data_IF_832520497938
#
_entry.id   IF_832520497938
#
_cell.length_a   1.000
_cell.length_b   1.000
_cell.length_c   1.000
_cell.angle_alpha   90.00
_cell.angle_beta   90.00
_cell.angle_gamma   90.00
#
_symmetry.space_group_name_H-M   'P 1'
#
loop_
_entity.id
_entity.type
_entity.pdbx_description
1 polymer ?
#
# COMPACT_ATOMS: atom_id res chain seq x y z
N UNK A 1 -64.82 -34.59 60.14
CA UNK A 1 -63.71 -35.97 59.32
C UNK A 1 -63.13 -35.54 57.95
N UNK A 2 -61.70 -35.49 58.24
CA UNK A 2 -60.65 -35.15 56.98
C UNK A 2 -61.24 -35.42 56.09
N UNK A 3 -60.47 -34.66 55.14
CA UNK A 3 -59.91 -34.49 53.94
C UNK A 3 -59.10 -33.58 53.40
N UNK A 4 -57.69 -33.91 53.35
CA UNK A 4 -56.96 -32.61 52.72
C UNK A 4 -56.90 -33.01 51.37
N UNK A 5 -56.50 -32.04 50.83
CA UNK A 5 -56.16 -31.66 48.95
C UNK A 5 -55.52 -30.56 48.79
N UNK A 6 -54.49 -30.83 48.42
CA UNK A 6 -52.67 -29.45 48.02
C UNK A 6 -52.79 -29.71 46.94
N UNK A 7 -52.96 -28.27 46.10
CA UNK A 7 -52.36 -27.75 44.85
C UNK A 7 -52.12 -26.50 44.35
N UNK A 8 -50.92 -25.90 45.04
CA UNK A 8 -49.77 -26.08 44.00
C UNK A 8 -50.53 -24.94 42.95
N UNK A 9 -49.64 -23.48 42.75
CA UNK A 9 -49.65 -22.27 42.11
C UNK A 9 -48.38 -22.36 41.49
N UNK A 10 -48.92 -23.34 40.02
CA UNK A 10 -47.51 -23.01 39.36
C UNK A 10 -46.89 -21.96 39.04
N UNK A 11 -46.10 -21.22 40.08
CA UNK A 11 -45.20 -20.04 39.57
C UNK A 11 -44.14 -20.71 38.05
N UNK A 12 -44.24 -20.00 37.14
CA UNK A 12 -44.00 -20.43 35.55
C UNK A 12 -42.63 -19.67 35.50
N UNK A 13 -41.46 -19.84 36.25
CA UNK A 13 -40.13 -18.99 36.33
C UNK A 13 -39.81 -19.39 34.92
N UNK A 14 -39.95 -18.23 34.10
CA UNK A 14 -39.10 -18.12 32.79
C UNK A 14 -37.71 -18.11 33.08
N UNK A 15 -36.58 -19.35 33.31
CA UNK A 15 -35.34 -19.50 33.46
C UNK A 15 -34.56 -18.78 31.52
N UNK A 16 -34.77 -17.50 31.44
CA UNK A 16 -34.06 -17.55 30.21
C UNK A 16 -32.50 -17.67 31.16
N UNK A 17 -32.39 -19.10 30.45
CA UNK A 17 -30.98 -19.39 29.56
C UNK A 17 -30.51 -18.46 29.05
N UNK A 18 -29.44 -17.15 29.80
CA UNK A 18 -28.36 -16.67 28.52
C UNK A 18 -27.19 -17.55 28.65
N UNK A 19 -27.55 -18.23 27.85
CA UNK A 19 -26.37 -19.08 27.04
C UNK A 19 -25.47 -18.04 27.12
N UNK A 20 -24.31 -18.89 27.84
CA UNK A 20 -23.00 -17.74 27.66
C UNK A 20 -22.35 -17.90 26.03
N UNK A 21 -22.64 -17.33 25.48
CA UNK A 21 -21.88 -17.32 23.90
C UNK A 21 -20.57 -17.16 24.18
N UNK A 22 -20.08 -18.47 24.26
CA UNK A 22 -18.97 -18.41 23.88
C UNK A 22 -18.56 -18.03 22.61
N UNK A 23 -17.72 -16.67 22.54
CA UNK A 23 -17.41 -15.84 21.66
C UNK A 23 -16.31 -17.10 21.11
N UNK A 24 -16.21 -17.31 20.36
CA UNK A 24 -15.15 -18.33 19.34
C UNK A 24 -14.91 -17.43 18.42
N UNK A 25 -13.00 -17.04 19.48
CA UNK A 25 -12.35 -15.75 18.99
C UNK A 25 -12.42 -15.83 17.00
N UNK A 26 -13.47 -14.97 16.53
CA UNK A 26 -13.46 -14.76 15.14
C UNK A 26 -12.21 -14.23 14.72
N UNK A 27 -11.77 -15.53 13.72
CA UNK A 27 -10.64 -15.23 13.30
C UNK A 27 -10.58 -14.24 12.51
N UNK A 28 -9.80 -12.82 12.63
CA UNK A 28 -10.01 -11.39 12.38
C UNK A 28 -8.38 -11.16 11.71
N UNK A 29 -8.17 -12.22 10.21
CA UNK A 29 -7.04 -12.16 9.65
C UNK A 29 -6.71 -10.61 8.97
N UNK A 30 -7.58 -9.92 8.46
CA UNK A 30 -7.71 -8.99 7.91
C UNK A 30 -7.88 -7.62 9.20
N UNK A 31 -7.83 -7.77 10.24
CA UNK A 31 -7.89 -6.54 11.56
C UNK A 31 -6.58 -5.64 11.37
N UNK A 32 -7.26 -4.34 12.00
CA UNK A 32 -5.98 -3.36 12.04
C UNK A 32 -6.45 -2.47 13.19
N UNK A 33 -5.58 -2.53 14.05
CA UNK A 33 -5.19 -1.33 14.80
C UNK A 33 -4.14 -0.39 14.61
N UNK A 34 -4.73 0.83 14.51
CA UNK A 34 -4.19 2.07 14.61
C UNK A 34 -3.94 2.78 15.03
N UNK A 35 -2.92 2.84 15.86
CA UNK A 35 -2.50 3.90 17.02
C UNK A 35 -2.08 5.72 16.68
N UNK A 36 -3.28 6.32 17.45
CA UNK A 36 -3.15 7.99 16.58
C UNK A 36 -3.12 8.82 17.56
N UNK A 37 -2.61 9.36 17.27
CA UNK A 37 -2.06 11.02 17.89
C UNK A 37 -3.44 12.08 17.66
N UNK A 38 -3.95 12.93 18.42
CA UNK A 38 -5.32 13.82 18.25
C UNK A 38 -4.87 14.86 18.44
N UNK A 39 -5.09 16.06 17.68
CA UNK A 39 -4.50 17.53 17.92
C UNK A 39 -3.37 17.43 18.03
N UNK A 40 -2.88 17.16 17.65
CA UNK A 40 -1.16 18.00 17.46
C UNK A 40 -1.01 19.27 17.07
N UNK A 41 -0.07 19.28 17.68
CA UNK A 41 0.25 21.08 18.25
C UNK A 41 -0.56 21.64 18.94
N UNK A 42 -1.78 20.99 19.71
CA UNK A 42 -2.80 21.93 20.33
C UNK A 42 -2.47 21.09 21.59
N UNK A 43 -1.22 20.38 22.43
CA UNK A 43 -0.98 19.84 23.56
C UNK A 43 0.05 21.30 23.70
N UNK A 44 0.87 20.22 25.27
CA UNK A 44 1.74 20.88 25.77
C UNK A 44 3.22 20.93 24.79
N UNK A 45 3.74 21.93 24.86
CA UNK A 45 4.72 21.71 23.67
C UNK A 45 4.41 21.23 22.56
N UNK A 46 3.11 21.62 21.86
CA UNK A 46 3.33 21.27 20.71
C UNK A 46 2.24 19.85 20.52
N UNK A 47 2.85 18.93 21.28
CA UNK A 47 2.37 17.62 21.56
C UNK A 47 0.60 17.73 21.11
N UNK A 48 0.55 15.73 21.01
CA UNK A 48 -1.06 15.38 21.31
C UNK A 48 -2.00 15.77 22.47
N UNK A 49 -3.06 16.25 22.28
CA UNK A 49 -4.08 16.62 22.95
C UNK A 49 -4.73 15.09 24.04
N UNK A 50 -5.02 14.46 22.52
CA UNK A 50 -5.16 12.93 23.21
C UNK A 50 -4.72 12.08 22.13
N UNK A 51 -4.76 10.38 22.79
CA UNK A 51 -4.23 9.48 22.10
C UNK A 51 -5.27 8.08 22.07
N UNK A 52 -5.36 7.79 20.66
CA UNK A 52 -6.77 6.83 20.38
C UNK A 52 -6.06 5.64 20.01
N UNK A 53 -6.79 4.37 20.26
CA UNK A 53 -6.40 3.56 20.10
C UNK A 53 -7.79 2.72 18.93
N UNK A 54 -7.59 2.70 17.38
CA UNK A 54 -8.42 2.90 16.39
C UNK A 54 -8.40 1.33 16.24
N UNK A 55 -9.95 0.54 15.72
CA UNK A 55 -9.52 -0.38 15.53
C UNK A 55 -10.91 -0.73 14.24
N UNK A 56 -10.11 -1.38 13.48
CA UNK A 56 -11.11 -1.79 11.98
C UNK A 56 -10.95 -3.22 11.89
N UNK A 57 -11.90 -3.85 11.43
CA UNK A 57 -11.89 -5.17 10.73
C UNK A 57 -11.77 -5.76 9.91
N UNK A 58 -11.04 -4.65 8.35
CA UNK A 58 -10.64 -4.64 7.10
C UNK A 58 -10.34 -3.20 7.16
N UNK A 59 -9.61 -2.90 5.88
CA UNK A 59 -8.79 -2.28 5.21
C UNK A 59 -9.00 -0.19 5.89
N UNK A 60 -7.91 -0.18 6.56
CA UNK A 60 -7.86 1.57 6.94
C UNK A 60 -7.97 2.51 6.25
N UNK A 61 -7.36 2.51 4.85
CA UNK A 61 -7.30 3.30 3.86
C UNK A 61 -8.71 2.90 2.60
N UNK A 62 -8.84 3.67 1.90
CA UNK A 62 -9.32 3.35 0.63
C UNK A 62 -8.42 3.44 -0.41
N UNK A 63 -8.66 2.96 -1.71
CA UNK A 63 -7.92 2.72 -3.12
C UNK A 63 -7.65 4.70 -3.20
N UNK A 64 -8.51 5.61 -2.95
CA UNK A 64 -8.17 6.90 -3.33
C UNK A 64 -7.47 7.66 -2.04
N UNK A 65 -6.53 6.93 -0.97
CA UNK A 65 -5.87 7.74 0.31
C UNK A 65 -6.98 8.18 0.98
N UNK A 66 -8.35 7.77 1.20
CA UNK A 66 -9.34 8.40 2.31
C UNK A 66 -9.09 6.80 3.49
N UNK A 67 -9.59 7.40 4.90
CA UNK A 67 -9.86 6.70 5.96
C UNK A 67 -11.23 5.85 5.89
N UNK A 68 -11.56 4.95 5.63
CA UNK A 68 -12.72 3.88 5.89
C UNK A 68 -13.01 4.57 7.78
N UNK A 69 -13.97 4.30 8.05
CA UNK A 69 -14.93 4.78 9.29
C UNK A 69 -14.48 3.60 10.11
N UNK A 70 -13.89 3.65 11.43
CA UNK A 70 -13.81 2.58 12.34
C UNK A 70 -14.77 1.82 12.87
N UNK A 71 -14.59 0.64 13.31
CA UNK A 71 -15.64 -0.23 14.15
C UNK A 71 -15.66 0.41 15.60
N UNK A 72 -14.54 0.52 16.35
CA UNK A 72 -14.25 0.72 17.83
C UNK A 72 -12.97 1.62 17.78
N UNK A 73 -13.02 2.59 19.08
CA UNK A 73 -12.46 3.70 19.36
C UNK A 73 -11.96 3.50 20.87
N UNK A 74 -10.63 3.86 21.24
CA UNK A 74 -10.88 4.28 22.47
C UNK A 74 -9.44 5.22 23.09
N UNK A 75 -9.98 5.98 23.90
CA UNK A 75 -9.02 6.55 24.25
C UNK A 75 -8.14 6.35 25.11
N UNK A 76 -6.49 6.39 24.85
CA UNK A 76 -5.57 5.92 25.87
C UNK A 76 -4.96 6.85 26.77
N UNK A 77 -5.40 7.01 27.75
CA UNK A 77 -4.84 7.81 28.99
C UNK A 77 -3.67 8.28 29.38
N UNK A 78 -3.53 9.30 29.14
CA UNK A 78 -1.82 10.18 29.33
C UNK A 78 -1.14 9.90 31.35
N UNK A 79 -0.21 8.62 31.20
CA UNK A 79 0.14 8.53 32.51
C UNK A 79 1.34 9.35 32.83
N UNK A 80 1.79 10.30 32.36
CA UNK A 80 3.06 11.23 32.33
C UNK A 80 4.04 10.75 31.57
N UNK A 81 3.88 9.76 30.29
CA UNK A 81 4.98 9.20 29.29
C UNK A 81 4.11 9.41 28.35
N UNK A 82 4.83 9.14 26.83
CA UNK A 82 4.38 8.80 25.71
C UNK A 82 3.86 7.70 25.54
N UNK A 83 2.55 7.16 25.30
CA UNK A 83 1.90 5.69 25.52
C UNK A 83 2.41 5.01 24.41
N UNK A 84 3.35 5.19 23.08
CA UNK A 84 3.53 4.82 22.22
C UNK A 84 4.59 4.38 22.17
N UNK A 85 5.30 3.38 23.04
CA UNK A 85 6.56 3.53 23.73
C UNK A 85 6.98 2.05 24.53
N UNK A 86 7.79 2.07 24.89
CA UNK A 86 8.53 0.48 25.47
C UNK A 86 8.10 -0.09 26.70
N UNK A 87 7.47 0.59 27.29
CA UNK A 87 6.55 0.85 28.47
C UNK A 87 4.80 -0.11 28.37
N UNK A 88 4.84 -0.24 27.19
CA UNK A 88 3.72 -0.79 26.39
C UNK A 88 2.26 0.29 27.11
N UNK A 89 1.58 0.39 25.98
CA UNK A 89 -0.19 0.84 26.07
C UNK A 89 -1.19 -0.32 26.43
N UNK A 90 -1.77 0.09 27.24
CA UNK A 90 -2.97 -0.70 27.58
C UNK A 90 -4.34 -0.41 27.45
N UNK A 91 -5.50 -0.96 26.88
CA UNK A 91 -6.98 -0.75 26.28
C UNK A 91 -7.63 -1.42 26.53
N UNK A 92 -8.79 -1.38 26.91
CA UNK A 92 -10.66 -1.83 26.44
C UNK A 92 -11.31 -1.49 26.27
N UNK A 93 -11.60 -1.85 24.80
CA UNK A 93 -12.50 -1.56 24.25
C UNK A 93 -14.18 -1.49 24.44
N UNK A 94 -14.65 -0.30 23.79
CA UNK A 94 -16.16 -0.53 24.31
C UNK A 94 -17.27 -1.69 24.38
N UNK A 95 -16.69 -2.92 23.63
CA UNK A 95 -17.09 -4.60 23.50
C UNK A 95 -16.53 -5.10 24.55
N UNK A 96 -15.37 -4.71 25.21
CA UNK A 96 -14.56 -5.57 26.11
C UNK A 96 -13.24 -6.29 25.80
N UNK A 97 -12.96 -6.10 24.62
CA UNK A 97 -12.00 -6.97 24.21
C UNK A 97 -10.54 -5.89 24.71
N UNK A 98 -9.36 -6.15 25.10
CA UNK A 98 -8.66 -5.87 25.74
C UNK A 98 -7.09 -6.19 24.77
N UNK A 99 -6.70 -5.00 24.72
CA UNK A 99 -5.31 -4.84 23.68
C UNK A 99 -4.36 -4.24 25.37
N UNK A 100 -3.38 -5.04 24.50
CA UNK A 100 -1.97 -4.71 25.37
C UNK A 100 -1.19 -4.34 24.06
N UNK A 101 -0.22 -3.43 24.28
CA UNK A 101 1.10 -3.18 23.01
C UNK A 101 2.40 -2.80 23.41
N UNK A 102 3.32 -3.19 22.83
CA UNK A 102 4.50 -3.09 22.97
C UNK A 102 5.75 -2.20 22.21
N UNK A 103 5.90 -1.22 21.90
CA UNK A 103 6.89 -0.67 20.82
C UNK A 103 8.05 -0.01 21.22
N UNK A 104 8.96 -0.25 19.86
CA UNK A 104 10.27 0.96 20.28
C UNK A 104 10.17 1.92 19.53
N UNK A 105 9.51 2.84 20.42
CA UNK A 105 9.96 4.64 19.93
C UNK A 105 11.14 5.18 18.73
N UNK A 106 12.18 4.31 19.03
CA UNK A 106 13.31 4.35 18.33
C UNK A 106 13.35 3.89 16.76
N UNK A 107 12.40 3.45 16.03
CA UNK A 107 11.93 3.13 14.90
C UNK A 107 11.33 3.86 13.89
N UNK A 108 11.74 4.11 13.24
CA UNK A 108 11.60 5.43 12.15
C UNK A 108 10.64 4.29 11.27
N UNK A 109 9.79 4.94 10.55
CA UNK A 109 9.16 4.80 9.94
C UNK A 109 9.96 4.21 7.94
N UNK A 110 9.01 3.37 7.72
CA UNK A 110 8.28 2.17 7.93
C UNK A 110 7.98 0.89 8.28
N UNK A 111 9.28 1.03 9.58
CA UNK A 111 10.07 -0.52 9.87
C UNK A 111 8.95 -0.93 11.00
N UNK A 112 8.97 -1.69 10.83
CA UNK A 112 8.18 -3.27 11.95
C UNK A 112 8.87 -2.76 13.62
N UNK A 113 8.07 -2.13 14.41
CA UNK A 113 8.58 -1.29 15.76
C UNK A 113 7.79 -2.36 17.05
N UNK A 114 7.28 -3.40 16.74
CA UNK A 114 6.99 -3.98 17.65
C UNK A 114 5.24 -4.68 17.30
N UNK A 115 4.59 -5.08 18.65
CA UNK A 115 3.17 -5.85 18.52
C UNK A 115 2.05 -5.72 19.52
N UNK A 116 1.06 -5.94 18.89
CA UNK A 116 -0.11 -5.70 19.49
C UNK A 116 -0.55 -7.18 19.73
N UNK A 117 -1.10 -7.40 21.10
CA UNK A 117 -1.84 -8.19 21.35
C UNK A 117 -3.26 -8.42 22.00
N UNK A 118 -3.80 -8.81 21.35
CA UNK A 118 -5.25 -9.13 21.58
C UNK A 118 -5.65 -9.96 23.09
N UNK A 119 -6.66 -10.28 23.82
CA UNK A 119 -6.98 -10.85 24.90
C UNK A 119 -7.28 -12.08 24.48
N UNK A 120 -8.44 -12.58 23.44
CA UNK A 120 -8.46 -13.46 23.11
C UNK A 120 -7.79 -14.43 22.12
N UNK A 121 -6.84 -13.30 21.81
CA UNK A 121 -6.17 -14.59 20.59
C UNK A 121 -3.90 -13.66 20.70
N UNK A 122 -3.41 -14.42 22.19
CA UNK A 122 -2.44 -13.84 22.31
C UNK A 122 -1.66 -14.76 21.52
N UNK A 123 -1.50 -15.40 21.17
CA UNK A 123 -0.49 -16.36 20.16
C UNK A 123 -0.90 -15.67 18.57
N UNK A 124 -1.25 -14.49 18.60
CA UNK A 124 -1.28 -14.62 17.27
C UNK A 124 -1.20 -12.66 17.18
N UNK A 125 -0.08 -11.85 17.78
CA UNK A 125 0.05 -11.00 17.86
C UNK A 125 -0.16 -10.16 16.06
N UNK A 126 -0.80 -8.67 16.48
CA UNK A 126 -0.52 -8.15 15.09
C UNK A 126 0.96 -7.14 15.06
N UNK A 127 1.70 -7.32 14.12
CA UNK A 127 2.99 -6.48 14.04
C UNK A 127 2.70 -5.33 13.84
N UNK A 128 3.17 -4.00 14.63
CA UNK A 128 3.22 -2.81 14.12
C UNK A 128 4.19 -1.95 13.54
N UNK A 129 3.93 -1.28 12.56
CA UNK A 129 4.75 -0.87 12.06
C UNK A 129 4.95 0.97 12.66
N UNK A 130 5.65 1.40 12.18
CA UNK A 130 6.02 3.19 12.66
C UNK A 130 5.31 3.94 11.06
N UNK A 131 4.11 4.78 11.14
CA UNK A 131 3.47 5.19 9.95
C UNK A 131 2.62 6.22 10.29
N UNK A 132 2.89 7.32 9.66
CA UNK A 132 3.05 8.75 10.02
C UNK A 132 2.47 9.10 8.74
N UNK A 133 0.56 8.88 9.23
CA UNK A 133 -0.04 9.42 7.93
C UNK A 133 -1.25 10.40 8.43
N UNK A 134 -1.59 11.98 7.80
CA UNK A 134 -2.50 12.75 8.70
C UNK A 134 -3.51 12.54 8.30
N UNK A 135 -5.02 13.04 8.87
CA UNK A 135 -5.91 12.79 8.77
C UNK A 135 -6.70 11.52 9.04
N UNK A 136 -6.29 11.17 9.63
CA UNK A 136 -7.25 9.09 10.22
C UNK A 136 -8.04 9.46 10.94
N UNK A 137 -8.48 10.33 11.14
CA UNK A 137 -9.95 10.11 12.14
C UNK A 137 -10.41 11.82 12.42
N UNK A 138 -11.39 12.21 12.42
CA UNK A 138 -12.03 13.07 13.23
C UNK A 138 -12.88 13.46 14.33
N UNK A 139 -12.34 13.51 15.47
CA UNK A 139 -12.88 13.41 16.82
C UNK A 139 -14.05 14.63 16.81
N UNK A 140 -15.27 13.79 17.46
CA UNK A 140 -16.49 14.93 17.51
C UNK A 140 -16.01 16.15 18.14
N UNK A 141 -14.76 16.42 18.72
CA UNK A 141 -14.35 18.18 19.09
C UNK A 141 -13.97 19.01 18.00
N UNK A 142 -13.85 17.64 16.99
CA UNK A 142 -13.48 18.75 15.38
C UNK A 142 -12.46 18.34 15.41
N UNK A 143 -11.09 17.93 16.68
CA UNK A 143 -9.54 17.67 16.38
C UNK A 143 -9.20 16.77 15.22
N UNK A 144 -8.69 16.98 14.42
CA UNK A 144 -7.79 16.10 13.44
C UNK A 144 -6.96 14.73 14.58
N UNK A 145 -6.96 13.42 14.31
CA UNK A 145 -6.04 12.42 14.28
C UNK A 145 -4.72 11.97 13.26
N UNK A 146 -3.58 11.91 13.64
CA UNK A 146 -2.45 10.92 12.49
C UNK A 146 -2.22 9.97 12.95
N UNK A 147 -1.89 9.16 12.52
CA UNK A 147 -1.34 7.70 13.06
C UNK A 147 -0.06 8.11 13.44
N UNK A 148 0.44 6.88 14.62
CA UNK A 148 2.07 6.70 14.92
C UNK A 148 2.19 5.59 14.72
N UNK A 149 1.27 4.75 14.93
CA UNK A 149 1.89 3.22 14.18
C UNK A 149 0.41 2.45 13.85
N UNK A 150 0.43 1.47 12.57
CA UNK A 150 -0.57 0.56 11.85
C UNK A 150 -0.17 -0.71 12.30
N UNK A 151 -1.03 -1.99 13.28
CA UNK A 151 -0.62 -2.95 13.39
C UNK A 151 -1.31 -3.87 12.51
N UNK A 152 -0.80 -4.91 12.28
CA UNK A 152 -1.77 -5.96 11.49
C UNK A 152 -0.78 -7.13 11.31
N UNK A 153 -2.25 -8.11 10.33
CA UNK A 153 -1.76 -9.10 10.14
C UNK A 153 -0.67 -9.91 8.80
N UNK A 154 -0.74 -7.89 8.14
CA UNK A 154 -0.54 -8.15 6.54
C UNK A 154 0.81 -7.57 6.15
N UNK A 155 1.70 -7.29 7.44
CA UNK A 155 3.16 -7.61 6.98
C UNK A 155 3.90 -5.95 7.03
N UNK A 156 2.48 -5.00 6.65
CA UNK A 156 3.06 -3.86 6.06
C UNK A 156 2.00 -2.69 6.72
N UNK A 157 2.69 -1.47 7.13
CA UNK A 157 1.67 -0.29 7.62
C UNK A 157 0.66 0.27 6.28
N UNK A 158 0.90 -0.30 5.03
CA UNK A 158 0.35 0.69 4.03
C UNK A 158 -1.38 -0.88 3.59
N UNK A 159 -2.36 -0.58 4.41
CA UNK A 159 -3.47 -1.31 4.55
C UNK A 159 -4.69 -0.82 3.56
N UNK A 160 -3.94 -1.02 2.40
CA UNK A 160 -5.50 -1.25 1.31
C UNK A 160 -5.77 -2.46 1.03
N UNK A 161 -6.83 -2.25 0.16
CA UNK A 161 -7.94 -3.56 -0.14
C UNK A 161 -7.45 -4.32 -1.02
N UNK A 162 -7.05 -5.78 0.13
CA UNK A 162 -6.77 -7.03 -0.74
C UNK A 162 -7.89 -7.65 -0.36
N UNK A 163 -8.76 -7.89 -1.61
CA UNK A 163 -9.47 -9.04 -1.40
C UNK A 163 -9.12 -9.87 -1.33
N UNK A 164 -9.94 -10.83 -0.12
CA UNK A 164 -9.46 -12.19 0.93
C UNK A 164 -9.02 -13.41 0.24
N UNK A 165 -7.61 -13.41 0.40
CA UNK A 165 -7.27 -14.42 -0.05
C UNK A 165 -5.48 -14.11 0.34
N UNK A 166 -4.84 -13.36 0.87
CA UNK A 166 -3.67 -13.61 0.72
C UNK A 166 -3.07 -13.01 2.69
N UNK A 167 -2.88 -14.39 3.39
CA UNK A 167 -1.95 -14.33 4.28
C UNK A 167 -0.84 -14.36 3.96
N UNK A 168 0.45 -14.42 4.20
CA UNK A 168 2.07 -14.01 4.41
C UNK A 168 2.95 -13.27 5.33
N UNK A 169 3.30 -13.64 6.01
CA UNK A 169 4.12 -15.12 5.59
C UNK A 169 5.52 -14.69 6.20
N UNK A 170 6.36 -15.66 6.91
CA UNK A 170 7.66 -15.85 7.46
C UNK A 170 7.55 -15.93 8.72
N UNK A 171 8.36 -17.06 9.61
CA UNK A 171 9.22 -17.87 9.26
C UNK A 171 9.57 -19.53 10.40
N UNK A 172 9.31 -20.38 10.07
CA UNK A 172 10.06 -21.33 10.91
C UNK A 172 8.99 -22.87 10.67
N UNK A 173 10.67 -23.76 10.40
CA UNK A 173 10.19 -25.34 9.37
C UNK A 173 8.77 -25.70 10.25
N UNK A 174 8.77 -26.67 9.32
CA UNK A 174 7.47 -27.62 9.63
C UNK A 174 6.75 -28.27 8.44
N UNK A 175 6.87 -29.30 7.75
CA UNK A 175 6.18 -30.10 6.36
C UNK A 175 4.21 -29.91 6.40
N UNK A 176 4.10 -29.87 5.58
CA UNK A 176 2.92 -30.09 4.88
C UNK A 176 2.08 -29.36 3.79
N UNK A 177 2.22 -29.39 2.67
CA UNK A 177 1.53 -29.19 1.66
C UNK A 177 1.35 -28.09 0.57
N UNK A 178 2.58 -27.91 -0.04
CA UNK A 178 2.46 -26.93 -0.87
C UNK A 178 1.72 -26.40 -1.67
N UNK A 179 1.33 -25.32 -2.09
CA UNK A 179 0.64 -24.47 -2.94
C UNK A 179 1.82 -23.87 -4.17
N UNK A 180 1.78 -23.96 -5.62
CA UNK A 180 2.82 -23.00 -6.31
C UNK A 180 2.17 -21.33 -5.78
N UNK A 181 3.16 -20.85 -6.46
CA UNK A 181 3.81 -19.21 -5.94
C UNK A 181 3.65 -18.71 -7.09
N UNK A 182 3.10 -17.57 -7.46
CA UNK A 182 3.05 -16.62 -8.49
C UNK A 182 4.43 -15.98 -8.53
N UNK A 183 4.93 -15.50 -9.47
CA UNK A 183 6.12 -14.67 -9.37
C UNK A 183 6.31 -13.65 -10.85
N UNK A 184 6.01 -12.36 -10.44
CA UNK A 184 6.38 -11.52 -11.77
C UNK A 184 7.74 -10.71 -11.65
N UNK A 185 8.34 -11.47 -12.94
CA UNK A 185 10.47 -10.89 -13.01
C UNK A 185 9.84 -9.89 -14.70
N UNK A 186 10.36 -8.90 -13.90
CA UNK A 186 10.52 -7.69 -15.12
C UNK A 186 11.69 -6.93 -15.42
N UNK A 187 12.85 -7.12 -16.60
CA UNK A 187 13.59 -6.38 -16.53
C UNK A 187 13.56 -5.58 -17.61
N UNK A 188 14.63 -4.33 -17.00
CA UNK A 188 15.11 -2.98 -18.37
C UNK A 188 16.53 -3.24 -19.18
N UNK A 189 16.74 -2.65 -20.20
CA UNK A 189 18.55 -2.70 -20.81
C UNK A 189 19.15 -1.34 -20.46
N UNK A 190 18.56 -0.66 -19.58
CA UNK A 190 18.53 0.87 -18.69
C UNK A 190 18.63 2.11 -19.43
N UNK A 191 18.18 1.81 -20.66
CA UNK A 191 17.70 2.88 -21.51
C UNK A 191 16.50 3.68 -21.26
N UNK A 192 16.79 5.27 -21.12
CA UNK A 192 15.69 5.88 -20.46
C UNK A 192 15.63 6.90 -20.90
N UNK A 193 14.20 7.20 -21.36
CA UNK A 193 13.64 8.57 -21.84
C UNK A 193 13.06 9.68 -21.08
N UNK A 194 13.43 10.65 -21.08
CA UNK A 194 12.55 12.05 -20.80
C UNK A 194 11.09 12.44 -21.15
N UNK A 195 10.41 12.84 -20.73
CA UNK A 195 8.95 12.97 -21.48
C UNK A 195 8.48 14.72 -20.42
N UNK A 196 8.36 15.16 -20.56
CA UNK A 196 7.91 16.74 -20.25
C UNK A 196 6.24 16.40 -19.99
N UNK A 197 5.84 17.47 -19.04
CA UNK A 197 4.59 17.59 -18.20
C UNK A 197 3.68 16.41 -18.52
N UNK A 198 4.06 15.24 -17.43
CA UNK A 198 3.37 14.15 -17.44
C UNK A 198 3.98 13.29 -16.41
N UNK A 199 3.59 12.58 -15.93
CA UNK A 199 3.88 11.07 -14.82
C UNK A 199 4.32 9.67 -15.35
N UNK A 200 5.21 9.26 -14.96
CA UNK A 200 5.12 7.52 -14.92
C UNK A 200 3.88 6.97 -14.60
N UNK A 201 3.55 7.54 -13.40
CA UNK A 201 1.74 6.65 -13.26
C UNK A 201 0.51 6.61 -14.65
N UNK A 202 0.98 8.20 -15.13
CA UNK A 202 -0.38 8.34 -16.57
C UNK A 202 0.45 7.39 -17.53
N UNK A 203 1.59 7.63 -18.47
CA UNK A 203 2.28 6.70 -18.87
C UNK A 203 1.55 5.28 -18.89
N UNK A 204 2.61 4.87 -17.40
CA UNK A 204 2.07 3.22 -17.42
C UNK A 204 -0.03 3.08 -17.43
N UNK A 205 -0.16 3.73 -17.19
CA UNK A 205 -1.71 3.70 -17.10
C UNK A 205 -2.33 3.28 -18.46
N UNK A 206 -1.80 3.62 -19.82
CA UNK A 206 -2.13 3.56 -20.81
C UNK A 206 -2.26 1.78 -21.34
N UNK A 207 -1.55 0.98 -20.49
CA UNK A 207 -1.84 -0.50 -20.73
C UNK A 207 -2.95 -1.09 -20.53
N UNK A 208 -3.95 -0.50 -19.56
CA UNK A 208 -5.05 -0.49 -19.42
C UNK A 208 -6.17 -0.28 -20.95
N UNK A 209 -5.59 0.67 -21.46
CA UNK A 209 -6.23 0.94 -22.45
C UNK A 209 -5.93 -0.09 -23.66
N UNK A 210 -5.18 -1.08 -23.92
CA UNK A 210 -4.86 -1.92 -24.86
C UNK A 210 -5.49 -3.17 -24.65
N UNK A 211 -6.37 -3.61 -23.21
CA UNK A 211 -6.94 -4.80 -22.95
C UNK A 211 -8.49 -4.59 -23.76
N UNK A 212 -8.51 -6.18 -24.23
CA UNK A 212 -10.01 -6.41 -25.08
C UNK A 212 -10.59 -7.41 -24.52
N UNK A 213 -11.42 -7.00 -23.69
CA UNK A 213 -12.54 -8.24 -23.12
C UNK A 213 -12.94 -9.69 -23.70
N UNK A 214 -12.36 -10.28 -23.16
CA UNK A 214 -12.18 -12.22 -23.28
C UNK A 214 -10.62 -12.64 -24.38
N UNK A 215 -10.35 -11.21 -24.58
CA UNK A 215 -8.58 -11.40 -25.03
C UNK A 215 -7.58 -11.82 -24.15
N UNK A 216 -6.86 -13.17 -25.04
CA UNK A 216 -5.59 -13.23 -24.11
C UNK A 216 -4.17 -12.49 -24.55
N UNK A 217 -4.44 -11.32 -25.50
CA UNK A 217 -3.73 -10.84 -26.25
C UNK A 217 -4.20 -9.16 -26.13
N UNK A 218 -3.29 -8.12 -26.05
CA UNK A 218 -3.83 -6.81 -26.00
C UNK A 218 -3.57 -6.14 -27.20
N UNK A 219 -4.07 -5.00 -27.40
CA UNK A 219 -3.98 -4.06 -28.79
C UNK A 219 -2.46 -3.33 -28.53
N UNK A 220 -2.06 -3.81 -29.75
CA UNK A 220 -0.28 -3.48 -30.18
C UNK A 220 0.13 -1.88 -30.66
N UNK A 221 -1.41 -1.26 -30.88
CA UNK A 221 -1.28 0.48 -31.41
C UNK A 221 -0.35 1.00 -31.03
N UNK A 222 0.66 1.50 -31.18
CA UNK A 222 1.47 2.71 -30.41
C UNK A 222 0.40 4.01 -29.75
N UNK A 223 0.44 4.48 -28.74
CA UNK A 223 -0.59 5.27 -27.95
C UNK A 223 0.61 6.84 -27.86
N UNK A 224 0.10 7.71 -27.97
CA UNK A 224 0.77 8.76 -28.19
C UNK A 224 0.83 8.97 -26.31
N UNK A 225 2.12 9.78 -26.52
CA UNK A 225 2.21 10.04 -24.56
C UNK A 225 3.01 11.59 -24.51
N UNK A 226 3.09 12.19 -25.50
CA UNK A 226 3.45 13.40 -25.35
C UNK A 226 4.59 13.60 -25.72
N UNK A 227 5.24 14.81 -25.98
CA UNK A 227 6.53 15.22 -26.17
C UNK A 227 6.79 14.63 -27.35
N UNK A 228 6.21 14.19 -28.54
CA UNK A 228 6.85 13.39 -29.78
C UNK A 228 6.80 12.26 -29.68
N UNK A 229 6.57 11.72 -28.37
CA UNK A 229 7.27 10.02 -28.20
C UNK A 229 5.56 9.40 -27.79
N UNK A 230 5.95 7.97 -28.43
CA UNK A 230 4.46 7.27 -28.32
C UNK A 230 5.22 5.59 -27.51
N UNK A 231 4.40 5.10 -27.06
CA UNK A 231 4.39 3.80 -26.24
C UNK A 231 3.67 2.60 -26.73
N UNK A 232 4.51 1.37 -27.26
CA UNK A 232 3.80 0.26 -27.55
C UNK A 232 3.49 -0.84 -26.23
N UNK A 233 2.89 -1.66 -26.12
CA UNK A 233 2.64 -2.50 -25.26
C UNK A 233 2.17 -3.94 -26.52
N UNK A 234 3.24 -4.80 -25.83
CA UNK A 234 3.21 -5.97 -26.17
C UNK A 234 2.53 -7.33 -25.10
N UNK A 235 1.32 -7.72 -24.97
CA UNK A 235 1.52 -8.58 -23.75
C UNK A 235 0.85 -9.51 -24.14
N UNK A 236 1.12 -11.10 -23.52
CA UNK A 236 0.42 -12.28 -23.66
C UNK A 236 -0.58 -12.68 -22.34
N UNK A 237 -1.41 -13.42 -22.10
CA UNK A 237 -1.61 -14.25 -21.21
C UNK A 237 -2.10 -15.69 -21.49
N UNK A 238 -1.37 -16.51 -20.78
CA UNK A 238 -1.60 -18.17 -21.46
C UNK A 238 -2.80 -18.73 -21.17
N UNK A 239 -3.92 -18.11 -20.67
CA UNK A 239 -5.16 -18.17 -20.11
C UNK A 239 -5.93 -16.66 -19.66
N UNK A 240 -6.91 -16.68 -20.30
CA UNK A 240 -7.97 -15.38 -19.72
C UNK A 240 -8.41 -15.19 -18.28
N UNK A 241 -8.81 -16.43 -17.88
CA UNK A 241 -9.68 -16.69 -16.76
C UNK A 241 -8.27 -16.21 -15.33
N UNK A 242 -6.98 -16.33 -15.49
CA UNK A 242 -6.13 -16.36 -14.85
C UNK A 242 -5.82 -14.63 -14.37
N UNK A 243 -6.59 -13.72 -15.19
CA UNK A 243 -5.97 -12.10 -14.68
C UNK A 243 -4.55 -11.64 -15.36
N UNK A 244 -3.78 -12.81 -15.84
CA UNK A 244 -2.24 -12.58 -16.00
C UNK A 244 -1.95 -10.90 -16.33
N UNK A 245 -2.85 -10.55 -17.50
CA UNK A 245 -2.76 -9.03 -17.99
C UNK A 245 -3.09 -8.04 -16.92
N UNK A 246 -4.19 -8.30 -15.55
CA UNK A 246 -4.73 -7.18 -14.88
C UNK A 246 -3.66 -7.05 -13.94
N UNK A 247 -2.81 -8.55 -13.83
CA UNK A 247 -1.69 -8.46 -12.49
C UNK A 247 -0.60 -8.10 -13.11
N UNK A 248 0.03 -8.15 -14.01
CA UNK A 248 0.89 -7.55 -15.15
C UNK A 248 0.88 -5.90 -14.94
N UNK A 249 0.02 -5.71 -15.29
CA UNK A 249 -0.45 -3.97 -15.31
C UNK A 249 -0.48 -3.41 -13.83
N UNK A 250 -0.80 -4.14 -13.04
CA UNK A 250 -0.78 -3.77 -11.99
C UNK A 250 0.64 -3.88 -11.13
N UNK A 251 1.63 -5.24 -11.59
CA UNK A 251 3.02 -4.74 -11.07
C UNK A 251 3.17 -3.44 -11.53
N UNK A 252 3.25 -3.03 -13.07
CA UNK A 252 3.51 -1.70 -13.39
C UNK A 252 3.18 -0.58 -12.32
N UNK A 253 2.11 -0.55 -12.20
CA UNK A 253 1.75 0.54 -11.57
C UNK A 253 2.62 1.20 -10.31
N UNK A 254 2.60 0.10 -9.62
CA UNK A 254 3.45 -0.24 -8.69
C UNK A 254 4.98 0.00 -8.48
N UNK A 255 5.31 -0.80 -9.31
CA UNK A 255 7.16 0.07 -10.22
C UNK A 255 6.83 1.87 -10.63
N UNK A 256 5.51 2.07 -11.05
CA UNK A 256 5.85 3.71 -11.29
C UNK A 256 5.61 4.55 -10.28
N UNK A 257 5.39 3.99 -9.03
CA UNK A 257 5.27 4.52 -7.97
C UNK A 257 6.53 4.91 -6.97
N UNK A 258 7.64 4.31 -7.69
CA UNK A 258 8.42 4.01 -7.13
C UNK A 258 9.58 4.89 -7.47
N UNK A 259 10.36 5.89 -7.00
CA UNK A 259 11.48 6.46 -6.83
C UNK A 259 12.84 6.13 -7.62
N UNK A 260 12.71 5.10 -7.78
CA UNK A 260 13.64 3.70 -8.23
C UNK A 260 13.37 3.55 -10.04
N UNK A 261 12.09 3.58 -9.94
CA UNK A 261 11.42 3.46 -11.76
C UNK A 261 11.40 5.17 -11.96
N UNK A 262 11.40 5.90 -11.54
CA UNK A 262 11.17 7.12 -11.70
C UNK A 262 11.31 8.06 -11.24
N UNK A 263 12.16 9.35 -12.35
CA UNK A 263 13.24 10.31 -11.64
C UNK A 263 12.30 11.91 -12.10
N UNK A 264 12.13 12.81 -11.35
CA UNK A 264 11.48 13.71 -11.57
C UNK A 264 12.33 14.89 -11.87
N UNK A 265 12.41 15.65 -12.23
CA UNK A 265 13.42 17.03 -12.75
C UNK A 265 12.21 17.91 -13.34
N UNK A 266 12.70 19.77 -12.37
CA UNK A 266 12.64 20.44 -12.09
C UNK A 266 13.24 21.36 -13.25
N UNK A 267 13.32 22.31 -14.51
CA UNK A 267 13.59 23.37 -15.02
C UNK A 267 13.16 24.79 -14.96
N UNK A 268 13.52 25.62 -14.10
CA UNK A 268 12.69 26.72 -13.63
C UNK A 268 14.04 27.92 -14.54
N UNK A 269 13.09 28.71 -15.35
CA UNK A 269 14.03 29.79 -15.95
C UNK A 269 13.12 31.18 -16.26
N UNK A 270 13.54 32.27 -15.79
CA UNK A 270 12.89 33.55 -15.59
C UNK A 270 12.34 34.10 -17.15
N UNK A 271 11.10 34.47 -17.50
CA UNK A 271 10.92 34.92 -18.87
C UNK A 271 10.61 36.26 -18.32
N UNK A 272 10.80 36.65 -19.51
CA UNK A 272 10.06 38.37 -19.46
C UNK A 272 9.12 38.77 -19.87
N UNK A 273 7.87 38.98 -18.91
CA UNK A 273 6.36 38.93 -19.06
C UNK A 273 6.08 40.26 -19.66
N UNK A 274 6.77 41.28 -19.55
CA UNK A 274 7.35 43.14 -19.54
C UNK A 274 8.54 43.63 -19.97
N UNK A 275 8.82 43.92 -21.42
CA UNK A 275 10.08 43.95 -21.56
C UNK A 275 9.83 45.63 -21.85
N UNK A 276 10.58 46.40 -21.33
CA UNK A 276 10.95 47.61 -21.33
C UNK A 276 10.76 48.47 -22.64
N UNK A 277 10.05 49.34 -23.15
CA UNK A 277 9.69 50.10 -24.15
C UNK A 277 10.00 51.48 -24.30
N UNK A 278 10.77 52.09 -23.09
CA UNK A 278 11.12 53.69 -22.84
C UNK A 278 12.67 53.60 -23.54
N UNK A 279 12.68 54.59 -24.76
CA UNK A 279 13.39 55.20 -25.03
C UNK A 279 15.28 54.91 -24.45
N UNK A 280 15.65 54.11 -25.17
CA UNK A 280 17.30 53.91 -24.48
C UNK A 280 17.11 53.14 -22.99
N UNK A 281 16.50 51.98 -23.35
CA UNK A 281 16.32 50.88 -21.86
C UNK A 281 15.35 50.01 -22.94
N UNK A 282 15.50 49.57 -24.00
CA UNK A 282 14.29 48.71 -25.60
C UNK A 282 15.58 47.48 -25.10
N UNK A 283 14.84 46.27 -24.45
CA UNK A 283 14.91 44.91 -24.60
C UNK A 283 15.45 44.22 -22.88
N UNK A 284 15.77 45.41 -21.94
CA UNK A 284 15.57 45.45 -20.52
C UNK A 284 14.36 44.71 -20.51
N UNK A 285 14.61 43.62 -19.07
CA UNK A 285 12.84 43.23 -18.39
C UNK A 285 12.72 44.28 -17.29
N UNK A 286 11.37 44.69 -17.18
CA UNK A 286 10.53 45.75 -16.33
C UNK A 286 9.80 44.57 -15.23
N UNK A 287 9.40 43.64 -15.79
CA UNK A 287 8.48 41.77 -14.53
C UNK A 287 9.35 40.77 -15.31
N UNK A 288 10.03 39.90 -14.31
CA UNK A 288 9.70 38.70 -14.89
C UNK A 288 8.91 37.48 -14.44
N UNK A 289 8.75 37.08 -15.03
CA UNK A 289 8.04 35.78 -14.53
C UNK A 289 8.87 34.29 -14.67
N UNK A 290 8.47 33.66 -13.46
CA UNK A 290 9.42 32.23 -13.15
C UNK A 290 8.19 31.39 -13.96
N UNK A 291 8.62 30.16 -15.06
CA UNK A 291 8.35 29.57 -15.57
C UNK A 291 9.01 27.96 -15.10
N UNK A 292 7.84 27.23 -14.94
CA UNK A 292 8.65 25.90 -14.00
C UNK A 292 8.22 24.20 -15.02
N UNK A 293 9.10 24.09 -15.45
CA UNK A 293 8.82 22.69 -16.50
C UNK A 293 9.57 21.72 -15.86
N UNK A 294 8.26 20.58 -16.29
CA UNK A 294 8.48 19.40 -15.28
C UNK A 294 8.57 18.48 -16.22
N UNK A 295 9.69 17.68 -15.65
CA UNK A 295 10.37 16.29 -16.70
C UNK A 295 10.67 15.12 -15.64
N UNK A 296 9.99 14.03 -16.57
CA UNK A 296 9.65 13.06 -16.01
C UNK A 296 10.68 11.83 -16.53
N UNK A 297 11.26 11.33 -15.96
CA UNK A 297 11.60 9.86 -16.81
C UNK A 297 12.54 8.22 -16.56
N UNK A 298 11.90 8.09 -17.36
CA UNK A 298 10.73 6.07 -16.86
C UNK A 298 12.21 5.82 -17.69
N UNK A 299 12.15 4.18 -17.82
CA UNK A 299 12.70 3.04 -18.70
C UNK A 299 12.10 3.06 -20.02
N UNK A 300 12.85 2.72 -21.15
CA UNK A 300 12.82 3.39 -22.25
C UNK A 300 11.96 1.86 -22.78
N UNK A 301 12.59 0.69 -22.52
CA UNK A 301 11.59 -0.22 -22.45
C UNK A 301 11.50 -1.64 -20.87
N UNK A 302 10.62 -2.12 -20.58
CA UNK A 302 10.70 -3.19 -19.75
C UNK A 302 10.37 -4.23 -20.63
N UNK A 303 10.96 -5.29 -20.22
CA UNK A 303 10.29 -6.94 -20.54
C UNK A 303 10.17 -7.61 -19.08
N UNK A 304 8.51 -7.96 -18.76
CA UNK A 304 7.95 -8.49 -17.69
C UNK A 304 7.58 -9.93 -18.09
N UNK A 305 7.90 -11.19 -17.20
CA UNK A 305 6.93 -12.02 -16.92
C UNK A 305 6.37 -12.50 -16.11
N UNK A 306 5.17 -13.19 -15.78
CA UNK A 306 4.68 -14.12 -14.90
C UNK A 306 4.52 -15.47 -14.82
N UNK A 307 5.21 -15.92 -13.70
CA UNK A 307 5.34 -17.57 -14.15
C UNK A 307 4.69 -18.03 -12.75
N UNK A 308 4.46 -19.28 -12.80
CA UNK A 308 4.38 -19.96 -11.63
C UNK A 308 5.24 -21.28 -10.91
N UNK A 309 5.68 -21.13 -9.63
CA UNK A 309 6.96 -21.43 -9.29
C UNK A 309 6.33 -22.71 -8.40
N UNK A 310 6.59 -23.82 -8.93
CA UNK A 310 5.76 -25.08 -7.87
C UNK A 310 6.93 -25.16 -6.63
N UNK A 311 6.66 -25.79 -5.29
CA UNK A 311 6.98 -25.36 -4.33
C UNK A 311 8.16 -26.72 -4.36
N UNK A 312 9.37 -26.14 -4.06
CA UNK A 312 10.98 -27.03 -3.66
C UNK A 312 10.41 -28.44 -3.71
N UNK A 313 10.91 -29.53 -4.41
CA UNK A 313 10.76 -30.57 -4.26
C UNK A 313 9.41 -31.54 -4.92
N UNK A 314 9.07 -30.90 -5.30
CA UNK A 314 7.62 -31.22 -6.00
C UNK A 314 7.77 -31.79 -7.76
N UNK A 315 9.24 -31.74 -7.89
CA UNK A 315 9.45 -32.43 -9.51
C UNK A 315 8.66 -31.47 -10.44
N UNK A 316 7.61 -30.35 -10.20
CA UNK A 316 7.16 -29.70 -11.11
C UNK A 316 8.22 -28.77 -11.73
N UNK A 317 7.86 -28.66 -12.88
CA UNK A 317 8.77 -27.12 -13.67
C UNK A 317 7.81 -25.80 -13.67
N UNK A 318 8.70 -24.48 -13.59
CA UNK A 318 8.26 -23.43 -13.60
C UNK A 318 6.94 -23.28 -15.10
N UNK A 319 5.68 -22.59 -14.85
CA UNK A 319 4.92 -22.52 -15.85
C UNK A 319 4.89 -21.23 -16.50
N UNK A 320 4.90 -20.47 -17.58
CA UNK A 320 4.72 -19.25 -17.68
C UNK A 320 3.19 -18.76 -18.16
N UNK A 321 3.09 -18.42 -17.03
CA UNK A 321 1.20 -17.52 -17.04
C UNK A 321 0.67 -16.43 -18.20
N UNK A 322 2.02 -15.81 -18.72
CA UNK A 322 1.83 -14.42 -19.18
C UNK A 322 2.99 -13.47 -19.33
N UNK A 323 3.54 -12.59 -20.39
CA UNK A 323 4.15 -11.65 -20.51
C UNK A 323 3.50 -10.52 -20.97
N UNK A 324 4.32 -9.21 -20.55
CA UNK A 324 4.08 -7.49 -20.65
C UNK A 324 4.84 -7.20 -20.66
N UNK A 325 5.59 -6.29 -22.04
CA UNK A 325 6.45 -5.63 -22.49
C UNK A 325 5.71 -4.33 -23.20
N UNK A 326 6.65 -3.23 -22.49
CA UNK A 326 6.50 -1.87 -23.56
C UNK A 326 7.69 -1.42 -24.32
N UNK A 327 7.86 -0.60 -25.16
CA UNK A 327 8.48 0.05 -25.67
C UNK A 327 8.79 1.51 -26.04
N UNK A 328 9.37 2.43 -24.96
CA UNK A 328 9.09 3.93 -25.69
C UNK A 328 9.65 4.24 -26.92
N UNK A 329 9.19 5.17 -27.91
CA UNK A 329 9.92 5.96 -28.89
C UNK A 329 10.02 6.98 -28.92
N UNK A 330 10.83 7.68 -28.66
CA UNK A 330 10.83 9.53 -28.97
C UNK A 330 11.53 9.86 -29.90
N UNK A 331 11.39 11.16 -30.85
CA UNK A 331 12.11 11.38 -31.47
C UNK A 331 13.50 12.55 -31.16
N UNK A 332 13.62 12.53 -29.55
CA UNK A 332 14.90 12.99 -29.20
C UNK A 332 15.39 11.66 -28.04
N UNK A 333 16.75 11.49 -27.64
CA UNK A 333 17.80 10.47 -27.25
C UNK A 333 16.93 9.95 -26.45
N UNK A 334 17.60 8.71 -26.34
CA UNK A 334 17.76 8.18 -24.58
C UNK A 334 18.86 8.10 -23.90
N UNK A 335 18.41 8.22 -22.63
CA UNK A 335 19.74 8.43 -21.72
C UNK A 335 20.27 6.61 -21.56
N UNK A 336 21.32 6.47 -21.89
CA UNK A 336 22.03 4.92 -21.58
C UNK A 336 22.32 5.01 -19.77
N UNK A 337 21.99 4.11 -19.26
CA UNK A 337 22.37 3.72 -17.90
C UNK A 337 22.05 4.21 -16.73
N UNK A 338 20.94 5.25 -16.86
CA UNK A 338 20.26 6.57 -15.78
C UNK A 338 19.85 5.41 -14.67
N UNK A 339 18.92 4.69 -15.14
CA UNK A 339 18.07 3.82 -14.43
C UNK A 339 19.03 2.57 -13.73
N UNK A 340 19.44 1.58 -14.10
CA UNK A 340 20.38 1.05 -13.78
C UNK A 340 21.08 1.42 -12.38
N UNK A 341 21.57 2.33 -12.54
CA UNK A 341 22.28 3.11 -11.46
C UNK A 341 21.14 3.32 -9.94
N UNK A 342 20.05 3.32 -10.26
CA UNK A 342 18.58 3.79 -9.41
C UNK A 342 18.54 2.54 -8.96
N UNK A 343 18.35 1.15 -9.55
CA UNK A 343 17.42 0.06 -9.50
C UNK A 343 18.60 -0.56 -8.58
N UNK A 344 19.70 -0.22 -8.98
CA UNK A 344 20.90 -1.62 -8.71
C UNK A 344 21.03 -3.04 -9.20
N UNK A 345 20.60 -4.38 -8.62
CA UNK A 345 20.97 -5.46 -9.19
C UNK A 345 19.74 -5.67 -9.42
N UNK A 346 18.87 -5.80 -8.45
CA UNK A 346 17.27 -5.66 -8.60
C UNK A 346 16.52 -4.95 -7.75
N UNK A 347 15.55 -3.96 -7.92
CA UNK A 347 14.19 -3.71 -7.23
C UNK A 347 13.21 -4.72 -7.01
N UNK A 348 12.78 -5.03 -5.41
CA UNK A 348 11.34 -5.87 -5.05
C UNK A 348 10.59 -5.04 -5.07
N UNK A 349 9.60 -5.34 -5.40
CA UNK A 349 8.19 -4.30 -4.95
C UNK A 349 7.28 -5.34 -4.19
N UNK A 350 7.00 -5.39 -2.88
CA UNK A 350 6.17 -6.60 -2.07
C UNK A 350 4.97 -6.28 -3.45
N UNK A 351 4.10 -7.03 -3.36
CA UNK A 351 2.70 -7.02 -3.77
C UNK A 351 1.51 -8.31 -3.64
N UNK A 352 1.49 -7.49 -1.98
CA UNK A 352 0.50 -9.05 -1.82
C UNK A 352 -0.59 -8.67 -2.45
N UNK A 353 -1.63 -7.71 -3.48
CA UNK A 353 -2.06 -7.62 -4.13
C UNK A 353 -2.50 -8.05 -5.53
N UNK A 354 -1.27 -8.72 -5.96
CA UNK A 354 -0.97 -9.29 -6.72
C UNK A 354 -1.49 -11.16 -6.92
N UNK A 355 -0.95 -11.05 -5.95
CA UNK A 355 -1.05 -12.86 -5.41
C UNK A 355 0.59 -13.02 -5.97
N UNK A 356 1.79 -11.97 -6.11
CA UNK A 356 2.83 -11.96 -6.96
C UNK A 356 4.07 -11.60 -6.60
N UNK A 357 4.93 -11.77 -6.18
CA UNK A 357 6.39 -11.30 -5.93
C UNK A 357 6.72 -10.53 -7.24
N UNK A 358 7.18 -9.02 -6.81
CA UNK A 358 7.73 -8.93 -8.28
C UNK A 358 8.86 -8.07 -8.18
N UNK A 359 9.66 -8.34 -8.79
CA UNK A 359 11.29 -8.07 -8.84
C UNK A 359 11.48 -7.26 -10.83
N UNK A 360 12.19 -6.48 -10.35
CA UNK A 360 12.49 -5.57 -11.41
C UNK A 360 14.38 -5.34 -11.77
N UNK A 361 14.58 -6.23 -12.13
CA UNK A 361 16.48 -6.01 -12.80
C UNK A 361 16.80 -4.86 -13.73
N UNK A 362 18.04 -4.94 -13.69
CA UNK A 362 18.75 -4.52 -14.73
C UNK A 362 19.54 -5.38 -15.65
N UNK A 363 19.05 -5.66 -17.14
CA UNK A 363 19.82 -6.57 -17.91
C UNK A 363 21.28 -6.19 -18.86
N UNK A 364 21.46 -5.12 -18.22
CA UNK A 364 22.57 -3.97 -19.13
C UNK A 364 23.82 -4.73 -18.37
N UNK A 365 24.51 -5.71 -19.24
CA UNK A 365 25.92 -5.64 -19.00
C UNK A 365 26.76 -4.34 -19.08
N UNK A 366 26.92 -3.73 -18.42
CA UNK A 366 28.36 -2.95 -18.44
C UNK A 366 27.79 -1.27 -18.60
N UNK A 367 26.70 -1.12 -17.78
CA UNK A 367 26.18 -0.24 -16.74
C UNK A 367 26.93 -0.27 -15.08
#
# INVERSE_FOLDING_TARGET
MRTTTTSWSAFMAGILVSAPQSVLGQKTPNENLVLADCGIGLGVNGGSTSREMIYYPGDVWTANGQTNRPTLMVNVPWNGAYPWGPQGAFATMPNGDKWSIWLNDKIKDPNAAGDAYHSMEPDKPLKCYSYHKDKVYQLADGKWCSSAYVCNHRGSPNVLTVKPGSGGGSSGGGSGGGKDETRITASTNGDSVELYETTANSIIATVRKTFKDGSTDCDQTPIGIGSKCTIKWKCHAADSKNNALGKMAGAYDLMAARSEFSSRRESKWDICKRPDTRPGREGQCQQYETKIDHYVRLPRSIDATMDNIPPAGSGRNPNVLGWMNYEITCESSAFACTICNAIGTSMGVASGSLGAGVTLGCAAAGC
#
